data_IF_853343886810
#
_entry.id   IF_853343886810
#
_cell.length_a   1.000
_cell.length_b   1.000
_cell.length_c   1.000
_cell.angle_alpha   90.00
_cell.angle_beta   90.00
_cell.angle_gamma   90.00
#
_symmetry.space_group_name_H-M   'P 1'
#
loop_
_entity.id
_entity.type
_entity.pdbx_description
1 polymer ?
#
# COMPACT_ATOMS: atom_id res chain seq x y z
N UNK A 1 -9.68 -43.00 -38.45
CA UNK A 1 -9.00 -42.57 -36.97
C UNK A 1 -7.28 -42.38 -37.24
N UNK A 2 -6.85 -41.34 -37.65
CA UNK A 2 -5.68 -41.25 -37.60
C UNK A 2 -4.92 -40.94 -36.66
N UNK A 3 -3.84 -42.25 -36.13
CA UNK A 3 -3.46 -42.61 -34.99
C UNK A 3 -2.35 -41.93 -35.15
N UNK A 4 -2.17 -40.52 -34.32
CA UNK A 4 -0.69 -39.47 -34.55
C UNK A 4 0.48 -40.71 -33.76
N UNK A 5 1.42 -40.72 -34.34
CA UNK A 5 2.57 -41.30 -33.90
C UNK A 5 3.06 -40.35 -33.08
N UNK A 6 3.94 -41.24 -31.85
CA UNK A 6 4.85 -40.24 -31.12
C UNK A 6 5.96 -39.38 -31.50
N UNK A 7 6.02 -37.93 -31.25
CA UNK A 7 7.50 -37.65 -32.04
C UNK A 7 8.92 -38.52 -31.48
N UNK A 8 9.56 -38.99 -32.56
CA UNK A 8 10.90 -39.37 -31.88
C UNK A 8 11.44 -37.94 -31.46
N UNK A 9 11.94 -38.96 -30.18
CA UNK A 9 13.25 -37.99 -29.29
C UNK A 9 14.38 -37.63 -30.57
N UNK A 10 14.39 -38.09 -31.94
CA UNK A 10 15.88 -37.59 -32.89
C UNK A 10 14.93 -36.66 -33.70
N UNK A 11 13.77 -36.62 -33.83
CA UNK A 11 12.75 -35.58 -34.86
C UNK A 11 12.90 -34.24 -34.51
N UNK A 12 12.88 -33.51 -35.60
CA UNK A 12 13.80 -31.96 -35.74
C UNK A 12 12.73 -31.20 -34.79
N UNK A 13 11.71 -31.69 -34.80
CA UNK A 13 10.76 -30.35 -34.00
C UNK A 13 10.75 -30.76 -32.07
N UNK A 14 11.28 -32.19 -31.86
CA UNK A 14 12.31 -32.09 -30.67
C UNK A 14 13.75 -31.59 -30.41
N UNK A 15 14.36 -31.64 -31.28
CA UNK A 15 15.23 -31.11 -31.23
C UNK A 15 15.56 -29.54 -31.30
N UNK A 16 14.67 -29.09 -32.06
CA UNK A 16 14.00 -27.20 -32.33
C UNK A 16 13.46 -27.01 -30.87
N UNK A 17 12.49 -27.78 -29.98
CA UNK A 17 12.00 -27.89 -28.44
C UNK A 17 13.17 -27.97 -27.46
N UNK A 18 14.33 -28.88 -27.47
CA UNK A 18 15.34 -29.11 -26.39
C UNK A 18 16.12 -27.59 -26.77
N UNK A 19 16.33 -27.42 -28.16
CA UNK A 19 17.67 -26.30 -28.19
C UNK A 19 16.54 -24.89 -27.34
N UNK A 20 15.60 -24.31 -27.42
CA UNK A 20 14.87 -23.56 -27.23
C UNK A 20 14.58 -23.54 -25.57
N UNK A 21 14.39 -24.46 -25.07
CA UNK A 21 14.76 -24.94 -23.62
C UNK A 21 16.06 -24.72 -22.80
N UNK A 22 17.20 -25.19 -23.55
CA UNK A 22 18.25 -25.33 -23.12
C UNK A 22 18.45 -23.72 -23.15
N UNK A 23 18.18 -22.45 -24.24
CA UNK A 23 18.28 -21.32 -24.36
C UNK A 23 17.82 -20.75 -22.71
N UNK A 24 16.34 -20.79 -22.46
CA UNK A 24 15.38 -20.13 -22.12
C UNK A 24 16.13 -20.83 -20.42
N UNK A 25 16.69 -22.05 -20.05
CA UNK A 25 17.46 -22.12 -19.04
C UNK A 25 18.66 -21.79 -18.65
N UNK A 26 19.63 -20.65 -19.75
CA UNK A 26 20.19 -19.74 -19.62
C UNK A 26 20.46 -18.53 -19.15
N UNK A 27 18.95 -18.32 -19.34
CA UNK A 27 17.96 -16.59 -19.34
C UNK A 27 18.36 -16.57 -17.77
N UNK A 28 18.53 -14.91 -17.62
CA UNK A 28 18.44 -14.47 -16.56
C UNK A 28 17.38 -13.21 -16.62
N UNK A 29 17.32 -12.65 -15.21
CA UNK A 29 16.49 -11.21 -15.37
C UNK A 29 17.00 -10.64 -14.35
N UNK A 30 17.35 -9.21 -14.53
CA UNK A 30 17.61 -8.36 -13.35
C UNK A 30 16.29 -7.56 -12.75
N UNK A 31 15.66 -8.05 -12.02
CA UNK A 31 14.51 -7.64 -11.05
C UNK A 31 15.22 -6.51 -9.93
N UNK A 32 14.60 -5.49 -10.72
CA UNK A 32 14.91 -4.35 -9.71
C UNK A 32 12.99 -4.29 -8.65
N UNK A 33 13.33 -3.75 -7.82
CA UNK A 33 12.42 -3.65 -6.72
C UNK A 33 12.84 -2.39 -5.41
N UNK A 34 12.24 -1.17 -5.83
CA UNK A 34 12.76 -0.06 -5.68
C UNK A 34 13.81 0.48 -6.12
N UNK A 35 15.05 0.14 -5.07
CA UNK A 35 16.36 0.36 -5.29
C UNK A 35 17.36 -0.56 -5.57
N UNK A 36 17.02 -2.08 -5.24
CA UNK A 36 17.77 -3.16 -4.60
C UNK A 36 17.17 -4.04 -6.35
N UNK A 37 18.33 -4.44 -6.71
CA UNK A 37 18.17 -5.29 -7.64
C UNK A 37 18.64 -6.70 -7.72
N UNK A 38 17.59 -7.66 -8.16
CA UNK A 38 18.15 -9.13 -7.67
C UNK A 38 18.21 -10.26 -8.88
N UNK A 39 19.47 -10.59 -9.61
CA UNK A 39 19.51 -11.39 -10.77
C UNK A 39 18.72 -12.82 -10.55
N UNK A 40 17.64 -12.98 -11.30
CA UNK A 40 17.08 -14.31 -10.92
C UNK A 40 17.03 -15.28 -12.45
N UNK A 41 18.25 -16.07 -12.02
CA UNK A 41 18.40 -16.95 -13.28
C UNK A 41 17.33 -18.31 -13.09
N UNK A 42 17.09 -17.94 -14.72
CA UNK A 42 15.55 -19.43 -14.80
C UNK A 42 16.19 -20.78 -14.41
N UNK A 43 17.46 -21.53 -14.86
CA UNK A 43 17.86 -22.49 -13.39
C UNK A 43 18.10 -22.49 -12.29
N UNK A 44 17.91 -21.55 -11.78
CA UNK A 44 17.78 -21.34 -10.53
C UNK A 44 16.09 -20.96 -10.02
N UNK A 45 15.49 -20.83 -10.55
CA UNK A 45 14.05 -19.97 -10.27
C UNK A 45 13.00 -21.05 -10.77
N UNK A 46 13.28 -21.99 -11.59
CA UNK A 46 12.25 -23.28 -12.29
C UNK A 46 12.59 -24.26 -12.04
N UNK A 47 12.26 -25.11 -11.15
CA UNK A 47 12.60 -26.22 -10.73
C UNK A 47 12.27 -27.45 -11.99
N UNK A 48 11.03 -27.16 -12.82
CA UNK A 48 10.63 -27.94 -14.08
C UNK A 48 10.49 -26.95 -15.08
N UNK A 49 10.44 -27.09 -16.35
CA UNK A 49 10.10 -26.74 -17.47
C UNK A 49 9.68 -27.76 -18.95
N UNK A 50 8.61 -27.43 -18.83
CA UNK A 50 7.56 -28.54 -19.77
C UNK A 50 7.01 -27.72 -21.10
N UNK A 51 7.03 -28.79 -22.26
CA UNK A 51 6.64 -27.63 -23.50
C UNK A 51 5.05 -28.86 -23.59
N UNK A 52 4.44 -28.47 -23.58
CA UNK A 52 2.72 -29.15 -23.44
C UNK A 52 2.13 -28.33 -24.52
N UNK A 53 1.07 -28.87 -26.06
CA UNK A 53 0.51 -28.43 -26.90
C UNK A 53 1.13 -26.83 -26.64
N UNK A 54 2.01 -26.96 -27.47
CA UNK A 54 2.40 -25.39 -27.65
C UNK A 54 2.81 -24.48 -27.21
N UNK A 55 2.86 -24.53 -25.56
CA UNK A 55 2.76 -23.91 -24.82
C UNK A 55 3.81 -24.05 -23.66
N UNK A 56 4.47 -23.35 -23.30
CA UNK A 56 5.09 -23.75 -21.64
C UNK A 56 4.48 -23.88 -20.30
N UNK A 57 5.20 -24.67 -20.13
CA UNK A 57 4.54 -24.74 -18.25
C UNK A 57 6.02 -24.66 -17.26
N UNK A 58 5.59 -23.68 -16.53
CA UNK A 58 6.75 -23.94 -15.48
C UNK A 58 6.57 -24.26 -13.98
N UNK A 59 7.29 -25.09 -13.37
CA UNK A 59 7.34 -25.43 -11.96
C UNK A 59 7.90 -23.89 -10.74
N UNK A 60 7.41 -23.01 -11.03
CA UNK A 60 7.86 -21.78 -9.88
C UNK A 60 8.06 -21.72 -8.21
N UNK A 61 8.40 -22.90 -8.12
CA UNK A 61 8.43 -23.13 -6.29
C UNK A 61 9.03 -21.93 -5.79
N UNK A 62 10.88 -22.41 -6.87
CA UNK A 62 11.72 -21.85 -6.08
C UNK A 62 11.90 -19.86 -6.75
N UNK A 63 11.19 -19.60 -7.46
CA UNK A 63 10.82 -18.56 -8.18
C UNK A 63 9.66 -17.89 -6.93
N UNK A 64 8.72 -18.60 -6.27
CA UNK A 64 8.04 -18.25 -5.01
C UNK A 64 8.55 -18.54 -3.75
N UNK A 65 9.56 -18.81 -3.46
CA UNK A 65 10.13 -18.87 -2.10
C UNK A 65 10.83 -17.78 -2.00
N UNK A 66 11.86 -17.36 -3.27
CA UNK A 66 12.36 -15.87 -3.72
C UNK A 66 11.37 -14.67 -3.09
N UNK A 67 10.40 -14.72 -3.78
CA UNK A 67 9.42 -13.47 -3.45
C UNK A 67 9.25 -12.95 -2.33
N UNK A 68 8.69 -14.42 -1.52
CA UNK A 68 8.69 -14.51 -0.06
C UNK A 68 9.99 -13.70 0.50
N UNK A 69 10.92 -14.45 -0.13
CA UNK A 69 12.37 -13.31 1.11
C UNK A 69 11.99 -12.34 0.35
N UNK A 70 12.01 -11.98 -0.86
CA UNK A 70 12.24 -10.24 -0.92
C UNK A 70 10.65 -9.75 -0.38
N UNK A 71 9.77 -10.16 -0.27
CA UNK A 71 8.94 -9.72 0.73
C UNK A 71 9.04 -9.70 2.03
N UNK A 72 9.38 -10.38 2.73
CA UNK A 72 10.02 -10.34 3.88
C UNK A 72 11.47 -9.18 4.51
N UNK A 73 11.92 -9.09 3.16
CA UNK A 73 13.16 -8.14 3.22
C UNK A 73 12.62 -6.45 3.49
N UNK A 74 12.09 -6.14 2.58
CA UNK A 74 11.19 -5.14 1.49
C UNK A 74 9.96 -4.56 1.99
N UNK A 75 9.26 -5.84 1.47
CA UNK A 75 7.53 -5.43 2.10
C UNK A 75 7.67 -4.39 3.06
N UNK A 76 6.22 -3.53 3.02
CA UNK A 76 5.91 -2.57 4.00
C UNK A 76 4.29 -2.91 4.46
N UNK A 77 3.85 -3.65 3.56
CA UNK A 77 2.35 -3.89 3.77
C UNK A 77 2.12 -4.89 5.32
N UNK A 78 1.57 -4.15 5.67
CA UNK A 78 1.25 -4.85 7.26
C UNK A 78 2.56 -5.15 8.31
N UNK A 79 3.19 -4.38 7.81
CA UNK A 79 4.75 -3.92 9.37
C UNK A 79 4.53 -2.94 10.40
N UNK A 80 5.13 -3.12 11.07
CA UNK A 80 5.06 -2.53 12.16
C UNK A 80 5.94 -1.33 11.84
N UNK A 81 5.94 -0.11 11.76
CA UNK A 81 6.39 1.41 11.44
C UNK A 81 7.43 2.12 12.57
N UNK A 82 8.32 1.99 12.68
CA UNK A 82 9.31 2.74 13.41
C UNK A 82 9.53 4.22 13.32
N UNK A 83 8.93 4.85 14.03
CA UNK A 83 8.48 6.27 13.59
C UNK A 83 8.89 7.86 14.80
N UNK A 84 9.44 8.60 14.41
CA UNK A 84 9.85 9.65 15.62
C UNK A 84 8.84 10.80 15.16
N UNK A 85 7.79 11.16 16.39
CA UNK A 85 7.08 11.96 16.33
C UNK A 85 7.54 13.81 16.39
N UNK A 86 6.58 14.57 15.58
CA UNK A 86 7.00 15.80 15.94
C UNK A 86 7.56 16.23 17.34
N UNK A 87 6.83 15.39 18.33
CA UNK A 87 7.35 15.52 19.75
C UNK A 87 8.41 15.39 20.11
N UNK A 88 9.68 14.55 19.41
CA UNK A 88 10.66 13.28 19.28
C UNK A 88 10.63 12.62 20.27
N UNK A 89 9.41 11.70 20.25
CA UNK A 89 9.60 10.47 21.01
C UNK A 89 9.45 9.51 19.49
N UNK A 90 10.23 8.28 19.88
CA UNK A 90 9.93 7.05 18.75
C UNK A 90 8.97 6.60 19.01
N UNK A 91 8.38 5.81 18.08
CA UNK A 91 6.65 4.93 18.61
C UNK A 91 6.83 4.00 17.56
N UNK A 92 6.37 2.48 18.26
CA UNK A 92 6.02 1.52 16.95
C UNK A 92 4.46 1.57 16.91
N UNK A 93 4.14 2.25 15.98
CA UNK A 93 2.82 2.00 14.80
C UNK A 93 2.61 1.64 13.87
N UNK A 94 1.78 0.32 14.38
CA UNK A 94 1.16 -0.58 13.52
C UNK A 94 0.66 -0.52 11.73
N UNK A 95 1.13 -0.80 10.75
CA UNK A 95 0.69 -0.54 9.56
C UNK A 95 -0.50 -1.45 9.39
N UNK A 96 -1.34 -0.55 8.56
CA UNK A 96 -3.44 -0.79 8.25
C UNK A 96 -2.75 -0.93 6.95
N UNK A 97 -3.47 -0.05 6.25
CA UNK A 97 -3.68 -0.30 4.63
C UNK A 97 -2.56 0.72 3.93
N UNK A 98 -2.05 1.26 4.90
CA UNK A 98 -0.35 1.96 3.77
C UNK A 98 0.28 0.59 3.97
N UNK A 99 1.10 1.01 2.75
CA UNK A 99 2.14 -0.24 2.18
C UNK A 99 2.13 -0.74 1.06
N UNK A 100 3.05 -1.94 0.52
CA UNK A 100 2.85 -2.94 -0.80
C UNK A 100 3.66 -3.78 -0.21
N UNK A 101 3.41 -4.71 -0.95
CA UNK A 101 3.69 -5.98 -1.12
C UNK A 101 4.01 -6.65 -2.81
N UNK A 102 5.18 -7.51 -3.24
CA UNK A 102 5.08 -7.65 -3.93
C UNK A 102 3.98 -9.28 -4.16
N UNK A 103 3.17 -9.22 -5.25
CA UNK A 103 1.88 -10.15 -5.62
C UNK A 103 2.56 -11.42 -6.02
N UNK A 104 2.77 -12.77 -5.58
CA UNK A 104 3.23 -14.04 -6.06
C UNK A 104 2.89 -14.21 -7.54
N UNK A 105 1.34 -13.82 -8.13
CA UNK A 105 0.88 -13.89 -9.44
C UNK A 105 1.55 -13.05 -10.56
N UNK A 106 1.49 -11.90 -10.01
CA UNK A 106 2.18 -10.79 -11.01
C UNK A 106 3.40 -11.37 -11.42
N UNK A 107 4.58 -11.19 -10.32
CA UNK A 107 5.93 -11.74 -10.61
C UNK A 107 6.16 -13.03 -11.42
N UNK A 108 5.45 -14.15 -10.69
CA UNK A 108 5.33 -15.28 -11.45
C UNK A 108 5.16 -14.79 -13.19
N UNK A 109 4.49 -14.24 -13.46
CA UNK A 109 3.69 -14.09 -14.59
C UNK A 109 4.58 -13.05 -15.47
N UNK A 110 5.39 -11.93 -15.01
CA UNK A 110 6.35 -11.61 -15.45
C UNK A 110 7.80 -11.87 -15.38
N UNK A 111 7.90 -12.53 -14.26
CA UNK A 111 9.60 -13.36 -14.95
C UNK A 111 9.57 -14.25 -15.70
N UNK A 112 8.22 -15.30 -15.66
CA UNK A 112 8.34 -16.72 -16.84
C UNK A 112 8.13 -15.64 -18.16
N UNK A 113 7.64 -14.97 -18.26
CA UNK A 113 7.23 -13.79 -19.58
C UNK A 113 8.40 -13.70 -20.14
N UNK A 114 9.32 -13.16 -19.30
CA UNK A 114 11.06 -12.48 -19.48
C UNK A 114 11.39 -13.34 -20.07
N UNK A 115 11.26 -14.65 -19.26
CA UNK A 115 12.33 -15.99 -19.55
C UNK A 115 11.77 -16.55 -20.87
N UNK A 116 10.60 -16.33 -21.49
CA UNK A 116 10.02 -16.89 -22.53
C UNK A 116 10.50 -15.77 -23.91
N UNK A 117 10.81 -14.24 -23.48
CA UNK A 117 10.58 -13.32 -24.53
C UNK A 117 12.23 -13.23 -24.27
N UNK A 118 12.88 -13.52 -24.03
CA UNK A 118 15.04 -13.03 -23.72
C UNK A 118 14.76 -11.36 -23.08
N UNK A 119 14.02 -11.35 -22.30
CA UNK A 119 13.93 -9.84 -21.63
C UNK A 119 14.90 -9.59 -20.23
N UNK A 120 15.77 -9.08 -20.45
CA UNK A 120 16.95 -8.98 -19.81
C UNK A 120 16.82 -8.19 -18.30
N UNK A 121 15.56 -7.22 -17.99
CA UNK A 121 15.09 -6.30 -16.96
C UNK A 121 13.90 -6.22 -17.30
N UNK A 122 13.60 -6.04 -15.58
CA UNK A 122 12.01 -5.88 -14.95
C UNK A 122 11.82 -5.25 -13.92
N UNK A 123 11.23 -3.63 -13.73
CA UNK A 123 10.91 -3.05 -12.62
C UNK A 123 9.75 -3.81 -12.28
N UNK A 124 9.70 -3.93 -10.98
CA UNK A 124 8.64 -4.77 -9.85
C UNK A 124 7.24 -3.59 -9.66
N UNK A 125 7.27 -2.25 -9.85
CA UNK A 125 5.94 -1.46 -9.66
C UNK A 125 5.07 -1.86 -10.14
N UNK A 126 4.71 -3.03 -11.45
CA UNK A 126 3.73 -3.00 -11.71
C UNK A 126 3.14 -4.95 -10.78
N UNK A 127 4.04 -4.87 -10.54
CA UNK A 127 4.08 -6.63 -9.50
C UNK A 127 3.51 -6.17 -8.20
N UNK A 128 3.71 -5.35 -7.62
CA UNK A 128 3.05 -4.81 -6.61
C UNK A 128 1.62 -4.76 -6.02
N UNK A 129 1.06 -5.00 -4.72
CA UNK A 129 -0.55 -4.25 -4.56
C UNK A 129 -0.22 -4.12 -3.04
N UNK A 130 -2.16 -3.38 -2.76
CA UNK A 130 -1.58 -2.96 -1.35
C UNK A 130 -3.17 -3.39 -1.27
N UNK A 131 -3.87 -2.60 -0.19
CA UNK A 131 -4.96 -3.48 0.87
C UNK A 131 -5.66 -1.88 0.38
N UNK A 132 -7.07 -1.62 0.76
CA UNK A 132 -7.82 -0.46 1.35
C UNK A 132 -8.58 -0.14 0.00
N UNK A 133 -8.87 1.00 -0.25
CA UNK A 133 -9.62 1.68 -1.87
C UNK A 133 -8.79 1.76 -2.95
N UNK A 134 -7.31 1.59 -2.84
CA UNK A 134 -5.97 1.14 -3.99
C UNK A 134 -5.81 -0.08 -3.65
N UNK A 135 -6.04 -0.92 -4.50
CA UNK A 135 -5.52 -2.45 -4.87
C UNK A 135 -3.92 -2.78 -4.93
N UNK A 136 -3.47 -1.18 -5.38
CA UNK A 136 -1.96 -1.07 -5.91
C UNK A 136 -1.24 -0.42 -4.50
N UNK A 137 0.14 -0.55 -4.30
CA UNK A 137 0.68 -0.51 -2.94
C UNK A 137 1.01 0.99 -2.98
N UNK A 138 1.16 1.34 -1.68
CA UNK A 138 1.20 2.86 -1.18
C UNK A 138 2.76 3.04 -0.59
N UNK A 139 3.72 3.81 -1.09
CA UNK A 139 4.84 4.13 -0.73
C UNK A 139 6.08 2.93 -0.69
N UNK A 140 5.66 2.83 -2.25
CA UNK A 140 6.79 1.79 -3.06
C UNK A 140 7.63 2.39 -4.06
N UNK A 141 7.50 4.02 -3.75
CA UNK A 141 8.79 5.00 -4.56
C UNK A 141 9.49 5.70 -4.03
N UNK A 142 9.70 5.64 -2.67
CA UNK A 142 10.30 5.73 -1.67
C UNK A 142 10.79 4.98 -0.29
N UNK A 143 11.73 4.79 0.27
CA UNK A 143 12.88 4.25 1.54
C UNK A 143 12.70 4.85 2.47
N UNK A 144 12.22 6.39 2.74
CA UNK A 144 12.65 6.99 3.89
C UNK A 144 11.56 7.09 4.70
N UNK A 145 11.95 7.53 5.98
CA UNK A 145 10.80 7.17 7.25
C UNK A 145 10.93 5.70 7.13
N UNK A 146 11.34 4.58 6.60
CA UNK A 146 10.81 3.38 6.34
C UNK A 146 9.70 2.87 5.64
N UNK A 147 9.91 3.54 4.63
CA UNK A 147 8.78 3.84 3.28
C UNK A 147 7.69 4.49 3.66
N UNK A 148 7.68 5.53 4.79
CA UNK A 148 6.66 6.27 4.74
C UNK A 148 6.48 7.85 3.97
N UNK A 149 7.92 7.96 3.33
CA UNK A 149 8.20 9.34 2.59
C UNK A 149 8.22 10.44 3.52
N UNK A 150 8.44 11.47 3.06
CA UNK A 150 8.72 12.96 3.42
C UNK A 150 7.25 13.68 3.30
N UNK A 151 6.19 13.09 3.13
CA UNK A 151 4.90 14.21 2.93
C UNK A 151 3.84 13.09 3.53
N UNK A 152 3.50 13.89 4.42
CA UNK A 152 2.52 12.99 5.38
C UNK A 152 1.71 13.44 6.50
N UNK A 153 0.62 13.26 7.22
CA UNK A 153 0.06 13.65 8.03
C UNK A 153 0.03 12.89 9.13
N UNK A 154 0.91 13.66 10.56
CA UNK A 154 0.93 13.02 11.98
C UNK A 154 -0.21 13.47 12.96
N UNK A 155 -0.99 12.45 13.31
CA UNK A 155 -2.03 12.43 14.53
C UNK A 155 -2.13 12.20 15.60
N UNK A 156 -1.55 12.99 17.20
CA UNK A 156 -1.59 12.38 18.03
C UNK A 156 -3.09 12.59 18.40
N UNK A 157 -3.65 11.35 19.03
CA UNK A 157 -4.77 11.57 19.64
C UNK A 157 -4.72 11.81 21.27
N UNK A 158 -3.39 11.90 21.68
CA UNK A 158 -3.34 12.34 23.48
C UNK A 158 -3.12 13.85 23.01
N UNK A 159 -2.34 14.51 22.25
CA UNK A 159 -2.25 15.64 22.15
C UNK A 159 -3.50 16.45 21.42
N UNK A 160 -4.56 15.84 20.89
CA UNK A 160 -5.42 16.61 19.65
C UNK A 160 -5.14 17.28 19.08
N UNK A 161 -3.85 16.87 18.03
CA UNK A 161 -2.61 17.50 17.36
C UNK A 161 -2.98 16.83 15.85
N UNK A 162 -2.52 18.00 14.60
CA UNK A 162 -2.30 17.09 13.38
C UNK A 162 -0.86 17.91 13.21
N UNK A 163 0.24 17.15 12.81
CA UNK A 163 1.23 17.89 12.01
C UNK A 163 0.94 17.55 10.57
N UNK A 164 1.43 18.32 9.72
CA UNK A 164 1.89 18.02 8.13
C UNK A 164 2.61 18.40 7.98
N UNK A 165 3.74 17.34 7.26
CA UNK A 165 5.02 17.49 6.53
C UNK A 165 4.65 17.17 5.01
N UNK A 166 5.06 18.19 4.50
CA UNK A 166 5.29 18.35 2.75
C UNK A 166 6.77 18.05 2.37
N UNK A 167 7.43 17.82 1.87
CA UNK A 167 9.00 16.97 1.02
C UNK A 167 9.77 17.47 2.36
N UNK A 168 9.08 16.75 3.89
CA UNK A 168 10.14 17.35 4.72
C UNK A 168 10.11 18.47 5.74
N UNK A 169 9.55 19.30 5.25
CA UNK A 169 9.19 20.37 5.94
C UNK A 169 7.49 20.67 6.35
N UNK A 170 7.78 21.00 7.71
CA UNK A 170 6.58 20.81 8.56
C UNK A 170 5.24 22.56 7.68
N UNK A 171 4.21 22.11 6.92
CA UNK A 171 3.70 22.93 6.34
C UNK A 171 2.84 23.79 7.19
N UNK A 172 1.90 22.73 8.26
CA UNK A 172 1.06 22.80 8.87
C UNK A 172 1.15 22.33 10.33
N UNK A 173 0.47 22.87 11.96
CA UNK A 173 -0.10 22.42 12.92
C UNK A 173 -0.89 23.14 13.72
N UNK A 174 -1.88 21.91 13.76
CA UNK A 174 -3.71 22.13 13.99
C UNK A 174 -3.89 21.56 14.60
N UNK A 175 -4.78 22.32 15.68
CA UNK A 175 -5.63 21.07 16.61
C UNK A 175 -7.06 20.84 16.03
N UNK A 176 -7.37 19.86 16.77
CA UNK A 176 -8.65 19.01 16.12
C UNK A 176 -9.20 18.36 17.12
N UNK A 177 -10.12 17.54 16.71
CA UNK A 177 -10.97 16.69 17.74
C UNK A 177 -11.36 15.47 16.87
N UNK A 178 -10.90 14.38 17.55
CA UNK A 178 -10.61 13.07 17.22
C UNK A 178 -12.13 12.26 17.70
N UNK A 179 -11.61 10.55 17.62
CA UNK A 179 -13.10 10.27 17.59
C UNK A 179 -13.57 10.33 19.20
N UNK A 180 -14.37 9.80 19.49
CA UNK A 180 -15.47 10.40 21.20
C UNK A 180 -15.29 8.71 22.22
N UNK A 181 -14.05 8.82 23.32
CA UNK A 181 -13.75 7.91 23.46
C UNK A 181 -14.65 7.20 24.57
N UNK A 182 -15.49 7.85 25.22
CA UNK A 182 -16.62 7.62 26.03
C UNK A 182 -17.21 6.46 25.48
N UNK A 183 -18.06 6.64 24.06
CA UNK A 183 -18.62 5.54 23.09
C UNK A 183 -17.83 4.34 22.61
N UNK A 184 -16.30 4.43 22.83
CA UNK A 184 -15.58 3.26 21.84
C UNK A 184 -15.23 3.68 20.43
N UNK A 185 -15.98 4.64 19.82
CA UNK A 185 -15.39 5.27 18.78
C UNK A 185 -14.55 6.15 18.55
N UNK A 186 -13.36 5.64 19.11
CA UNK A 186 -12.26 6.29 19.02
C UNK A 186 -11.58 6.29 17.54
N UNK A 187 -10.45 7.10 17.06
CA UNK A 187 -10.01 7.54 15.69
C UNK A 187 -8.80 6.24 15.82
N UNK A 188 -9.06 5.76 14.83
CA UNK A 188 -8.57 4.29 14.92
C UNK A 188 -7.01 4.07 14.58
N UNK A 189 -5.90 4.03 15.39
CA UNK A 189 -4.16 4.02 15.72
C UNK A 189 -3.71 3.22 14.15
N UNK A 190 -2.63 3.51 14.27
CA UNK A 190 -1.82 2.80 12.60
C UNK A 190 -1.50 3.71 11.77
N UNK A 191 -1.21 3.30 10.70
CA UNK A 191 -0.18 4.19 9.20
C UNK A 191 -1.56 3.78 8.27
N UNK A 192 -2.15 4.50 8.07
CA UNK A 192 -3.31 4.99 6.87
C UNK A 192 -3.02 5.37 5.71
N UNK A 193 -3.27 5.51 4.59
CA UNK A 193 -3.45 6.61 3.26
C UNK A 193 -4.04 7.27 3.16
N UNK A 194 -4.39 8.47 2.64
CA UNK A 194 -5.51 9.46 2.28
C UNK A 194 -6.05 8.39 0.49
N UNK A 195 -7.49 7.66 0.91
CA UNK A 195 -8.17 7.06 0.05
C UNK A 195 -8.40 7.52 -0.83
N UNK A 196 -9.17 8.71 -0.90
CA UNK A 196 -9.75 9.86 -1.61
C UNK A 196 -10.07 11.46 -1.16
N UNK A 197 -10.14 12.06 -1.74
CA UNK A 197 -10.75 13.36 -1.76
C UNK A 197 -11.77 14.17 -1.90
N UNK A 198 -12.50 14.70 -1.49
CA UNK A 198 -13.98 14.82 -2.23
C UNK A 198 -14.18 16.83 -1.70
N UNK A 199 -14.49 17.48 -2.46
CA UNK A 199 -14.99 18.79 -1.86
C UNK A 199 -15.47 19.69 -2.70
N UNK A 200 -17.16 19.76 -2.34
CA UNK A 200 -17.97 19.63 -1.20
C UNK A 200 -18.03 18.38 -1.02
N UNK A 201 -18.54 17.70 -0.23
CA UNK A 201 -18.87 16.38 0.56
C UNK A 201 -20.22 16.21 1.31
N UNK A 202 -21.19 15.22 1.22
CA UNK A 202 -21.76 15.25 2.44
C UNK A 202 -21.54 13.27 3.24
N UNK A 203 -21.26 13.44 4.47
CA UNK A 203 -21.32 12.56 5.30
C UNK A 203 -22.04 11.85 5.79
N UNK A 204 -22.57 10.57 5.65
CA UNK A 204 -23.62 10.07 6.40
C UNK A 204 -23.34 8.44 6.94
N UNK A 205 -23.83 8.41 8.37
CA UNK A 205 -23.19 7.68 8.81
C UNK A 205 -24.36 7.52 10.14
N UNK A 206 -23.41 6.70 10.83
CA UNK A 206 -24.27 6.47 12.47
C UNK A 206 -23.31 6.51 13.58
N UNK A 207 -23.47 7.05 14.56
CA UNK A 207 -22.92 7.23 15.49
C UNK A 207 -23.25 6.46 16.80
N UNK A 208 -22.43 6.10 18.13
CA UNK A 208 -23.06 5.89 19.34
C UNK A 208 -23.80 7.00 19.83
N UNK A 209 -24.82 7.46 20.68
CA UNK A 209 -25.29 8.29 21.00
C UNK A 209 -26.31 9.86 19.68
N UNK A 210 -26.03 9.64 18.58
CA UNK A 210 -26.92 10.49 18.54
C UNK A 210 -27.06 9.60 16.88
N UNK A 211 -27.20 8.76 16.75
CA UNK A 211 -28.06 7.95 15.26
C UNK A 211 -27.48 8.27 14.00
N UNK A 212 -28.34 8.19 13.21
CA UNK A 212 -27.80 8.49 12.11
C UNK A 212 -27.69 9.71 11.52
N UNK A 213 -26.18 10.38 10.54
CA UNK A 213 -26.28 11.49 10.78
C UNK A 213 -26.50 11.90 8.74
N UNK A 214 -26.80 12.87 8.77
CA UNK A 214 -26.16 13.33 7.33
C UNK A 214 -25.74 14.96 7.26
N UNK A 215 -24.46 15.09 7.03
CA UNK A 215 -23.68 16.06 7.21
C UNK A 215 -22.68 16.95 6.04
N UNK A 216 -23.22 17.79 5.58
CA UNK A 216 -22.38 18.90 4.76
C UNK A 216 -21.15 19.21 4.83
N UNK A 217 -20.09 18.79 4.28
CA UNK A 217 -18.54 19.20 4.64
C UNK A 217 -18.52 20.09 3.08
N UNK A 218 -17.47 21.29 3.40
CA UNK A 218 -16.52 21.68 2.72
C UNK A 218 -15.77 20.31 2.09
N UNK A 219 -15.25 20.32 2.54
CA UNK A 219 -13.51 19.17 2.53
C UNK A 219 -13.71 18.05 2.93
N UNK A 220 -13.24 16.72 2.38
CA UNK A 220 -13.43 15.62 3.04
C UNK A 220 -12.05 15.12 2.25
N UNK A 221 -11.62 14.04 3.41
CA UNK A 221 -10.04 13.32 3.18
C UNK A 221 -10.71 11.93 3.62
N UNK A 222 -10.66 11.05 3.05
CA UNK A 222 -10.76 9.56 4.08
C UNK A 222 -9.94 8.64 4.18
N UNK A 223 -9.56 8.40 5.06
CA UNK A 223 -7.70 7.36 5.19
C UNK A 223 -8.48 5.96 5.59
N UNK A 224 -9.62 5.39 6.12
CA UNK A 224 -10.20 4.62 6.46
C UNK A 224 -11.39 3.43 5.50
N UNK A 225 -11.06 2.33 5.63
CA UNK A 225 -12.02 1.93 4.51
C UNK A 225 -13.82 1.94 5.36
N UNK A 226 -13.08 2.16 7.09
CA UNK A 226 -14.68 2.17 7.79
C UNK A 226 -15.22 3.55 7.74
N UNK A 227 -14.86 4.59 6.58
CA UNK A 227 -15.34 6.14 6.42
C UNK A 227 -14.77 7.19 7.42
N UNK A 228 -13.20 6.86 8.40
CA UNK A 228 -13.12 7.60 8.90
C UNK A 228 -11.87 8.71 8.16
N UNK A 229 -12.02 10.29 8.44
CA UNK A 229 -11.23 10.93 7.31
C UNK A 229 -11.05 12.02 8.25
N UNK A 230 -10.44 12.90 7.70
CA UNK A 230 -10.33 14.56 7.66
C UNK A 230 -11.50 15.06 7.26
N UNK A 231 -12.21 16.33 8.11
CA UNK A 231 -13.40 17.13 7.72
C UNK A 231 -13.61 18.32 8.32
N UNK A 232 -14.06 19.11 7.47
CA UNK A 232 -14.37 20.53 8.62
C UNK A 232 -15.63 20.29 9.62
N UNK A 233 -15.96 20.47 10.52
CA UNK A 233 -16.84 20.59 11.45
C UNK A 233 -17.65 21.71 12.04
N UNK A 234 -18.30 22.52 11.10
CA UNK A 234 -18.80 23.79 11.72
C UNK A 234 -19.90 23.77 12.41
N UNK A 235 -20.11 22.87 12.39
CA UNK A 235 -21.35 22.24 14.16
C UNK A 235 -20.32 22.23 15.25
N UNK A 236 -19.12 21.93 15.12
CA UNK A 236 -19.00 21.75 16.33
C UNK A 236 -17.93 23.23 17.61
N UNK A 237 -18.77 23.35 18.66
CA UNK A 237 -18.72 24.16 19.03
C UNK A 237 -17.04 24.28 20.42
N UNK A 238 -17.00 22.91 21.38
CA UNK A 238 -16.06 22.48 22.04
C UNK A 238 -14.88 21.99 21.08
N UNK A 239 -13.45 22.97 21.12
CA UNK A 239 -12.29 22.37 20.49
C UNK A 239 -11.19 21.80 21.65
N UNK A 240 -11.75 22.15 22.88
CA UNK A 240 -10.81 21.68 24.07
C UNK A 240 -10.00 20.59 24.02
N UNK A 241 -8.63 20.12 24.49
CA UNK A 241 -7.84 18.82 24.03
C UNK A 241 -8.99 18.01 24.71
N UNK A 242 -9.25 18.00 26.11
CA UNK A 242 -9.98 16.80 26.31
C UNK A 242 -11.67 16.55 25.52
N UNK A 243 -12.07 17.69 24.77
CA UNK A 243 -13.64 17.34 23.88
C UNK A 243 -13.43 16.13 23.37
N UNK A 244 -12.98 15.38 22.89
CA UNK A 244 -12.79 13.95 22.42
C UNK A 244 -13.10 12.84 23.24
N UNK A 245 -13.03 12.91 24.32
CA UNK A 245 -12.93 11.99 25.74
C UNK A 245 -14.73 12.16 25.63
N UNK A 246 -15.66 12.88 25.54
CA UNK A 246 -16.79 12.88 25.84
C UNK A 246 -17.71 13.56 24.72
N UNK A 247 -17.32 14.48 24.20
CA UNK A 247 -17.57 15.06 22.87
C UNK A 247 -16.68 15.22 21.64
N UNK A 248 -16.36 13.83 21.30
CA UNK A 248 -15.48 13.48 20.35
C UNK A 248 -16.58 13.31 18.82
N UNK A 249 -15.94 13.03 17.64
CA UNK A 249 -16.39 12.47 16.63
C UNK A 249 -17.07 11.20 16.87
N UNK A 250 -17.61 10.63 15.60
CA UNK A 250 -17.69 9.05 15.76
C UNK A 250 -16.57 8.30 14.76
N UNK A 251 -15.51 8.70 15.30
CA UNK A 251 -13.74 8.14 14.36
C UNK A 251 -13.49 9.11 13.86
N UNK A 252 -13.91 10.21 12.50
CA UNK A 252 -13.32 10.96 12.09
C UNK A 252 -12.24 11.86 12.69
N UNK A 253 -11.42 12.56 12.29
CA UNK A 253 -10.42 13.56 12.62
C UNK A 253 -11.16 15.24 12.24
N UNK A 254 -12.33 15.84 13.27
CA UNK A 254 -12.83 17.32 12.82
C UNK A 254 -12.01 18.35 13.14
N UNK A 255 -11.64 19.16 12.21
CA UNK A 255 -11.14 20.43 11.86
C UNK A 255 -12.04 21.37 11.89
N UNK A 256 -11.08 22.43 12.65
CA UNK A 256 -11.55 23.66 12.01
C UNK A 256 -12.00 24.09 10.74
N UNK A 257 -13.03 24.91 10.53
CA UNK A 257 -13.27 25.04 9.33
C UNK A 257 -12.10 26.17 8.20
N UNK A 258 -12.03 27.02 9.30
CA UNK A 258 -10.31 27.66 8.80
C UNK A 258 -8.97 27.08 8.17
N UNK A 259 -8.98 25.88 9.45
CA UNK A 259 -8.09 25.03 9.07
C UNK A 259 -7.78 23.48 8.12
N UNK A 260 -9.18 23.57 7.55
CA UNK A 260 -9.17 22.20 6.76
C UNK A 260 -8.96 22.38 5.67
N UNK A 261 -8.59 23.65 4.83
CA UNK A 261 -8.11 23.89 3.89
C UNK A 261 -7.05 23.67 3.80
N UNK A 262 -5.73 23.71 4.77
CA UNK A 262 -4.52 23.47 4.94
C UNK A 262 -3.88 22.12 5.07
N UNK A 263 -5.74 21.05 5.59
CA UNK A 263 -5.07 19.35 5.50
C UNK A 263 -5.28 19.32 3.79
N UNK A 264 -6.82 19.90 3.38
CA UNK A 264 -7.09 19.60 2.18
C UNK A 264 -6.07 19.38 1.16
N UNK A 265 -5.21 20.75 0.91
CA UNK A 265 -4.52 21.02 -0.10
C UNK A 265 -2.88 20.39 0.06
N UNK A 266 -2.41 20.14 1.26
CA UNK A 266 -1.21 19.88 1.28
C UNK A 266 -1.06 18.31 1.58
N UNK A 267 -2.51 17.22 1.36
CA UNK A 267 -2.11 15.75 0.98
C UNK A 267 -2.93 15.52 0.14
N UNK A 268 -2.24 14.59 -0.64
CA UNK A 268 -2.84 13.88 -1.92
C UNK A 268 -2.80 12.38 -1.70
N UNK A 269 -3.65 12.08 -2.34
CA UNK A 269 -4.12 10.64 -2.57
C UNK A 269 -3.17 9.71 -2.25
N UNK A 270 -2.81 8.63 -1.70
CA UNK A 270 -1.70 7.29 -1.51
C UNK A 270 -0.68 8.01 0.00
N UNK A 271 -0.54 9.73 0.47
CA UNK A 271 0.20 10.11 1.34
C UNK A 271 -0.32 9.32 2.50
N UNK A 272 0.70 9.45 3.34
CA UNK A 272 0.44 8.45 4.64
C UNK A 272 -0.08 9.31 5.64
N UNK A 273 -1.03 8.56 6.50
CA UNK A 273 -1.71 9.36 7.94
C UNK A 273 -1.25 8.54 8.58
N UNK A 274 -0.14 8.95 9.93
CA UNK A 274 0.07 7.94 11.18
C UNK A 274 -0.69 8.20 12.03
N UNK A 275 -1.31 7.40 12.74
CA UNK A 275 -2.26 7.91 13.67
C UNK A 275 -2.07 6.98 15.05
N UNK A 276 -1.58 7.67 16.38
CA UNK A 276 -1.41 7.57 17.61
C UNK A 276 -1.75 7.71 18.86
#
# INVERSE_FOLDING_TARGET
MQYLQPLSAASQEVKTEQTKLAELAGRKVDYQVQDKHYELKANEMLTSVRYIDGKYQFDTAALKNKINEINQAQATLGKTFTFTTSTGKTIQVPGKTYGWALRDSDVIASITKAYETGKPSLNAVNDIYGIGYLTYGTGYDTTLNGGLGNTYAEVSIADQHVWLYKNGQQVASIDVVTGKKSTGEDTPTGVWYIMYKQSPSVLRGSSAGSGSYEVKVNYWAQFTNSGCGFHDASWRKNWAKDAYISDGSGGCVNVKPSEMPNIYNNLSQKEAVIIY
#
